data_IF_942305911493
#
_entry.id   IF_942305911493
#
_cell.length_a   1.000
_cell.length_b   1.000
_cell.length_c   1.000
_cell.angle_alpha   90.00
_cell.angle_beta   90.00
_cell.angle_gamma   90.00
#
_symmetry.space_group_name_H-M   'P 1'
#
loop_
_entity.id
_entity.type
_entity.pdbx_description
1 polymer ?
#
# COMPACT_ATOMS: atom_id res chain seq x y z
N UNK A 1 -71.07 -5.48 -0.37
CA UNK A 1 -72.00 -4.63 1.00
C UNK A 1 -70.58 -5.19 1.58
N UNK A 2 -69.75 -3.80 1.59
CA UNK A 2 -69.08 -2.14 1.26
C UNK A 2 -68.41 -2.27 2.24
N UNK A 3 -67.04 -1.84 2.31
CA UNK A 3 -66.62 -0.45 2.91
C UNK A 3 -65.18 -0.95 2.61
N UNK A 4 -64.53 -0.11 1.71
CA UNK A 4 -62.72 -0.25 1.39
C UNK A 4 -62.40 0.90 2.49
N UNK A 5 -61.16 1.36 3.08
CA UNK A 5 -60.84 1.92 3.66
C UNK A 5 -59.38 2.89 3.17
N UNK A 6 -59.32 4.27 3.19
CA UNK A 6 -58.09 4.79 2.49
C UNK A 6 -57.13 4.85 3.06
N UNK A 7 -55.89 4.41 2.08
CA UNK A 7 -54.79 4.67 2.93
C UNK A 7 -53.95 6.11 2.40
N UNK A 8 -53.51 6.48 3.07
CA UNK A 8 -53.11 8.42 3.08
C UNK A 8 -51.69 8.07 3.30
N UNK A 9 -51.02 8.51 2.14
CA UNK A 9 -49.61 8.84 2.13
C UNK A 9 -49.07 9.94 2.84
N UNK A 10 -48.46 9.21 3.61
CA UNK A 10 -47.49 10.48 4.53
C UNK A 10 -45.58 10.16 3.80
N UNK A 11 -46.07 11.34 2.44
CA UNK A 11 -44.58 11.87 2.19
C UNK A 11 -43.78 12.49 3.56
N UNK A 12 -42.57 12.32 4.24
CA UNK A 12 -41.49 13.02 4.56
C UNK A 12 -40.46 13.05 4.00
N UNK A 13 -40.48 14.37 2.79
CA UNK A 13 -39.00 14.74 2.73
C UNK A 13 -38.15 15.17 4.15
N UNK A 14 -36.84 14.22 4.02
CA UNK A 14 -35.84 14.55 4.97
C UNK A 14 -34.83 15.25 4.23
N UNK A 15 -34.55 16.27 3.47
CA UNK A 15 -33.47 16.91 2.90
C UNK A 15 -32.50 16.81 4.76
N UNK A 16 -31.14 16.45 4.56
CA UNK A 16 -30.25 16.34 5.64
C UNK A 16 -29.10 16.78 5.02
N UNK A 17 -28.61 18.00 4.34
CA UNK A 17 -27.70 18.36 3.43
C UNK A 17 -26.41 18.01 4.85
N UNK A 18 -25.59 17.43 4.77
CA UNK A 18 -24.48 17.04 6.11
C UNK A 18 -23.28 17.83 4.91
N UNK A 19 -23.00 19.02 4.43
CA UNK A 19 -21.53 19.06 3.97
C UNK A 19 -20.64 19.26 5.10
N UNK A 20 -19.99 17.87 5.02
CA UNK A 20 -18.51 17.39 5.84
C UNK A 20 -17.72 18.24 5.07
N UNK A 21 -17.46 19.39 5.78
CA UNK A 21 -15.70 19.59 6.74
C UNK A 21 -14.81 19.38 4.83
N UNK A 22 -14.44 20.96 5.23
CA UNK A 22 -12.72 21.09 3.91
C UNK A 22 -11.49 20.46 4.75
N UNK A 23 -11.17 19.49 4.42
CA UNK A 23 -9.94 18.99 4.68
C UNK A 23 -8.79 19.81 4.66
N UNK A 24 -8.78 20.12 5.97
CA UNK A 24 -7.30 20.98 6.33
C UNK A 24 -5.92 20.38 5.26
N UNK A 25 -6.20 20.76 4.22
CA UNK A 25 -4.29 20.58 3.47
C UNK A 25 -3.42 21.92 4.28
N UNK A 26 -3.35 21.29 5.73
CA UNK A 26 -2.12 21.68 6.55
C UNK A 26 -0.80 21.42 6.44
N UNK A 27 -0.04 22.04 5.36
CA UNK A 27 1.26 21.76 5.69
C UNK A 27 1.92 21.03 6.42
N UNK A 28 2.61 20.21 5.33
CA UNK A 28 3.52 19.16 4.99
C UNK A 28 4.97 20.00 5.14
N UNK A 29 5.17 20.86 6.10
CA UNK A 29 6.55 21.34 6.49
C UNK A 29 7.80 20.61 6.38
N UNK A 30 8.36 20.81 5.36
CA UNK A 30 9.63 20.37 5.37
C UNK A 30 10.35 20.12 6.81
N UNK A 31 10.10 18.91 7.42
CA UNK A 31 11.20 19.04 8.34
C UNK A 31 11.70 17.37 8.51
N UNK A 32 12.66 16.52 7.42
CA UNK A 32 13.20 15.78 7.17
C UNK A 32 13.82 15.21 5.63
N UNK A 33 14.55 16.07 5.01
CA UNK A 33 14.80 15.66 3.76
C UNK A 33 15.20 14.46 3.62
N UNK A 34 14.07 13.55 3.13
CA UNK A 34 14.24 12.23 2.73
C UNK A 34 14.81 12.18 1.60
N UNK A 35 16.10 12.50 1.23
CA UNK A 35 16.55 12.69 0.11
C UNK A 35 16.87 11.60 -0.86
N UNK A 36 15.46 11.84 -1.77
CA UNK A 36 15.69 11.10 -2.97
C UNK A 36 14.72 10.03 -3.34
N UNK A 37 13.42 9.85 -2.00
CA UNK A 37 12.45 8.82 -2.31
C UNK A 37 10.94 9.16 -1.80
N UNK A 38 10.36 8.40 -2.07
CA UNK A 38 9.08 8.24 -1.56
C UNK A 38 9.40 8.27 0.00
N UNK A 39 8.05 9.18 1.11
CA UNK A 39 8.70 8.91 2.37
C UNK A 39 7.88 7.84 3.17
N UNK A 40 8.21 7.04 3.85
CA UNK A 40 8.18 5.83 4.58
C UNK A 40 6.63 6.02 5.03
N UNK A 41 6.06 6.62 5.31
CA UNK A 41 4.80 7.41 5.69
C UNK A 41 3.81 6.72 4.26
N UNK A 42 4.20 7.26 3.51
CA UNK A 42 3.29 7.51 1.71
C UNK A 42 3.63 5.80 1.68
N UNK A 43 4.67 5.50 1.59
CA UNK A 43 5.21 4.30 1.12
C UNK A 43 4.27 3.26 1.53
N UNK A 44 4.07 3.45 3.04
CA UNK A 44 3.50 2.28 3.71
C UNK A 44 1.98 2.22 3.60
N UNK A 45 1.54 3.41 3.21
CA UNK A 45 0.21 3.62 3.18
C UNK A 45 -0.28 2.49 1.73
N UNK A 46 0.71 3.14 0.92
CA UNK A 46 0.60 2.67 -0.76
C UNK A 46 0.31 1.47 -0.50
N UNK A 47 1.42 0.86 0.03
CA UNK A 47 1.40 -1.02 0.50
C UNK A 47 0.28 -1.64 1.07
N UNK A 48 -0.50 -0.78 1.85
CA UNK A 48 -1.86 -1.33 2.82
C UNK A 48 -2.98 -0.91 1.49
N UNK A 49 -3.01 -0.37 0.72
CA UNK A 49 -3.81 -0.10 -0.63
C UNK A 49 -3.35 -1.02 -1.14
N UNK A 50 -2.69 -2.15 -1.44
CA UNK A 50 -2.16 -3.00 -2.43
C UNK A 50 -3.62 -3.51 -2.69
N UNK A 51 -4.18 -4.30 -3.60
CA UNK A 51 -4.92 -5.17 -3.71
C UNK A 51 -4.48 -6.69 -3.47
N UNK A 52 -5.10 -7.19 -2.49
CA UNK A 52 -4.22 -8.50 -2.03
C UNK A 52 -3.49 -8.67 -0.88
N UNK A 53 -3.11 -7.14 -0.05
CA UNK A 53 -2.66 -6.85 0.89
C UNK A 53 -3.87 -7.21 2.12
N UNK A 54 -3.36 -7.92 3.37
CA UNK A 54 -4.14 -7.95 4.60
C UNK A 54 -3.54 -6.98 5.74
N UNK A 55 -2.41 -6.86 5.54
CA UNK A 55 -1.98 -6.56 6.96
C UNK A 55 -0.48 -5.75 6.84
N UNK A 56 -0.22 -4.56 7.05
CA UNK A 56 1.12 -4.17 7.25
C UNK A 56 1.38 -3.77 9.02
N UNK A 57 0.98 -4.20 9.68
CA UNK A 57 0.96 -3.15 11.23
C UNK A 57 2.52 -3.44 11.72
N UNK A 58 3.36 -4.11 11.62
CA UNK A 58 4.69 -4.82 12.39
C UNK A 58 5.62 -3.89 11.09
N UNK A 59 5.00 -3.11 9.92
CA UNK A 59 5.87 -2.85 8.95
C UNK A 59 6.88 -1.60 9.84
N UNK A 60 8.23 -1.20 9.34
CA UNK A 60 8.35 -0.28 9.93
C UNK A 60 10.13 0.42 9.32
N UNK A 61 10.61 1.48 9.28
CA UNK A 61 12.17 1.49 8.87
C UNK A 61 12.91 1.43 10.28
N UNK A 62 13.97 1.20 10.25
CA UNK A 62 15.00 0.97 11.34
C UNK A 62 16.40 1.11 10.94
N UNK A 63 16.93 1.92 12.01
CA UNK A 63 18.23 2.22 11.76
C UNK A 63 18.99 1.74 13.44
N UNK A 64 19.79 1.01 12.52
CA UNK A 64 20.73 0.54 14.18
C UNK A 64 22.74 0.00 13.43
N UNK A 65 23.24 0.88 14.60
CA UNK A 65 25.10 0.46 14.18
C UNK A 65 24.97 -0.97 13.38
N UNK A 66 24.27 -2.21 14.09
CA UNK A 66 24.77 -3.03 13.34
C UNK A 66 24.24 -4.08 12.44
N UNK A 67 23.67 -3.47 12.45
CA UNK A 67 22.63 -4.12 10.48
C UNK A 67 22.42 -3.13 9.64
N UNK A 68 22.70 -1.56 10.08
CA UNK A 68 22.14 -0.42 9.05
C UNK A 68 20.95 -0.37 8.72
N UNK A 69 20.56 0.44 7.92
CA UNK A 69 19.34 1.29 7.57
C UNK A 69 18.70 -0.26 6.76
N UNK A 70 17.12 -0.44 7.30
CA UNK A 70 16.81 -1.76 6.62
C UNK A 70 15.00 -0.81 6.52
N UNK A 71 14.12 -1.77 6.02
CA UNK A 71 12.56 -2.20 6.38
C UNK A 71 12.44 -3.32 7.18
N UNK A 72 11.90 -3.46 8.12
CA UNK A 72 11.32 -4.90 8.82
C UNK A 72 10.01 -4.51 8.86
N UNK A 73 9.64 -5.97 9.53
CA UNK A 73 8.43 -6.54 9.68
C UNK A 73 7.46 -7.33 9.15
N UNK A 74 6.37 -7.28 8.90
CA UNK A 74 5.58 -8.86 8.41
C UNK A 74 4.15 -8.06 7.05
N UNK A 75 4.29 -8.26 6.40
CA UNK A 75 3.17 -8.01 5.42
C UNK A 75 2.56 -9.19 5.28
N UNK A 76 0.91 -8.79 5.85
CA UNK A 76 0.71 -10.05 5.31
C UNK A 76 -0.65 -10.32 4.22
N UNK A 77 -1.03 -11.04 2.93
CA UNK A 77 -1.25 -11.09 1.95
C UNK A 77 -2.51 -12.13 2.36
N UNK A 78 -3.65 -11.52 1.51
CA UNK A 78 -4.79 -12.21 1.84
C UNK A 78 -4.98 -13.38 1.46
N UNK A 79 -5.54 -14.52 1.84
CA UNK A 79 -5.37 -15.96 2.06
C UNK A 79 -5.93 -16.83 0.66
N UNK A 80 -7.16 -15.64 0.13
CA UNK A 80 -7.78 -16.50 -1.32
C UNK A 80 -6.79 -15.93 -2.28
N UNK A 81 -5.68 -15.25 -2.46
CA UNK A 81 -5.19 -15.22 -3.67
C UNK A 81 -4.37 -16.84 -4.17
N UNK A 82 -4.58 -16.52 -4.93
CA UNK A 82 -3.63 -17.88 -6.09
C UNK A 82 -1.90 -17.25 -6.18
N UNK A 83 -1.19 -18.74 -6.20
CA UNK A 83 0.12 -18.22 -6.17
C UNK A 83 0.66 -16.89 -6.97
N UNK A 84 -0.32 -17.13 -8.28
CA UNK A 84 0.10 -16.09 -9.35
C UNK A 84 -0.22 -14.74 -8.96
N UNK A 85 -1.60 -14.62 -8.42
CA UNK A 85 -1.55 -13.28 -7.91
C UNK A 85 -0.94 -12.99 -6.57
N UNK A 86 -0.47 -13.75 -5.90
CA UNK A 86 0.77 -13.89 -4.20
C UNK A 86 1.98 -13.06 -5.30
N UNK A 87 2.29 -13.95 -6.10
CA UNK A 87 3.66 -13.89 -6.76
C UNK A 87 3.62 -11.93 -7.19
N UNK A 88 2.25 -11.85 -7.92
CA UNK A 88 2.37 -10.54 -8.64
C UNK A 88 2.31 -9.25 -7.49
N UNK A 89 1.85 -9.76 -6.16
CA UNK A 89 1.55 -8.55 -5.52
C UNK A 89 2.66 -8.56 -4.45
N UNK A 90 3.72 -9.53 -4.47
CA UNK A 90 4.89 -9.49 -4.09
C UNK A 90 6.14 -8.92 -4.81
N UNK A 91 5.83 -8.48 -6.44
CA UNK A 91 6.49 -7.83 -7.17
C UNK A 91 6.62 -6.48 -7.29
N UNK A 92 4.71 -6.13 -6.87
CA UNK A 92 4.63 -4.69 -6.59
C UNK A 92 5.49 -4.48 -4.96
N UNK A 93 5.10 -5.02 -4.07
CA UNK A 93 6.09 -4.79 -3.17
C UNK A 93 7.63 -4.43 -3.18
N UNK A 94 8.39 -5.72 -4.12
CA UNK A 94 9.88 -4.62 -4.84
C UNK A 94 9.69 -3.72 -5.35
N UNK A 95 8.78 -3.00 -6.01
CA UNK A 95 8.98 -1.93 -7.09
C UNK A 95 8.54 -1.02 -5.83
N UNK A 96 7.87 -0.54 -4.73
CA UNK A 96 7.38 -0.43 -4.05
C UNK A 96 8.74 0.28 -3.20
N UNK A 97 9.23 -0.62 -2.22
CA UNK A 97 10.62 -0.81 -1.58
C UNK A 97 11.84 -0.37 -2.36
N UNK A 98 11.86 -0.36 -4.05
CA UNK A 98 12.80 0.09 -4.60
C UNK A 98 12.35 1.54 -4.49
N UNK A 99 11.38 1.91 -4.84
CA UNK A 99 11.41 3.57 -4.98
C UNK A 99 11.13 4.26 -3.24
N UNK A 100 11.11 3.46 -2.06
CA UNK A 100 11.42 3.85 -1.08
C UNK A 100 12.91 4.34 -0.37
N UNK A 101 12.76 4.69 0.75
CA UNK A 101 14.42 5.10 1.36
C UNK A 101 15.57 4.12 0.37
N UNK A 102 16.53 4.83 0.17
CA UNK A 102 17.83 3.76 0.63
C UNK A 102 18.10 2.77 1.72
N UNK A 103 17.70 1.34 1.60
CA UNK A 103 18.26 0.59 2.58
C UNK A 103 19.44 -0.49 2.13
N UNK A 104 19.94 -0.90 3.28
CA UNK A 104 21.37 -1.74 3.03
C UNK A 104 20.95 -3.09 2.69
N UNK A 105 19.73 -3.70 3.58
CA UNK A 105 19.12 -4.68 3.24
C UNK A 105 17.85 -4.29 3.98
N UNK A 106 16.70 -6.08 3.76
CA UNK A 106 15.08 -6.02 4.23
C UNK A 106 15.24 -6.97 5.06
N UNK A 107 14.40 -7.05 5.80
CA UNK A 107 14.25 -7.74 6.77
C UNK A 107 12.51 -7.71 6.87
N UNK A 108 11.70 -7.55 5.52
CA UNK A 108 10.75 -7.36 5.77
C UNK A 108 10.17 -8.97 5.22
N UNK A 109 8.92 -9.88 6.04
CA UNK A 109 8.62 -10.98 5.40
C UNK A 109 7.52 -10.89 5.14
N UNK A 110 7.06 -11.58 4.27
CA UNK A 110 5.82 -12.10 3.16
C UNK A 110 5.41 -12.82 3.34
N UNK A 111 3.71 -13.02 4.24
CA UNK A 111 3.25 -14.47 4.37
C UNK A 111 1.88 -14.17 3.58
N UNK A 112 1.61 -15.42 2.82
CA UNK A 112 0.76 -15.82 2.53
C UNK A 112 0.17 -17.69 2.49
N UNK A 113 -0.66 -17.37 3.36
CA UNK A 113 -1.22 -18.88 3.99
C UNK A 113 -0.19 -19.24 5.34
N UNK A 114 0.44 -20.68 4.51
CA UNK A 114 1.47 -20.87 5.62
C UNK A 114 2.87 -20.84 5.09
N UNK A 115 2.37 -20.00 3.70
CA UNK A 115 3.82 -19.59 3.11
C UNK A 115 4.37 -18.37 3.59
N UNK A 116 6.07 -18.68 4.15
CA UNK A 116 6.58 -17.11 4.16
C UNK A 116 7.77 -17.13 3.62
N UNK A 117 8.00 -16.14 2.87
CA UNK A 117 9.30 -15.62 1.75
C UNK A 117 9.94 -13.97 3.19
N UNK A 118 11.00 -13.97 3.07
CA UNK A 118 11.89 -12.85 3.38
C UNK A 118 11.79 -11.88 1.88
N UNK A 119 11.69 -11.05 1.84
CA UNK A 119 12.28 -10.30 0.88
C UNK A 119 14.23 -10.18 1.12
N UNK A 120 14.09 -10.45 0.10
CA UNK A 120 15.81 -9.94 0.17
C UNK A 120 15.96 -8.61 -0.97
N UNK A 121 16.90 -7.91 -0.80
CA UNK A 121 17.58 -7.00 -1.74
C UNK A 121 18.54 -7.57 -2.52
N UNK A 122 17.66 -7.72 -4.09
CA UNK A 122 18.05 -8.29 -5.16
C UNK A 122 19.21 -7.56 -5.87
N UNK A 123 20.21 -8.09 -6.25
CA UNK A 123 21.09 -7.84 -7.72
C UNK A 123 19.59 -7.47 -8.92
N UNK A 124 19.79 -6.14 -9.56
CA UNK A 124 19.08 -6.48 -10.94
C UNK A 124 18.03 -5.68 -10.71
N UNK A 125 17.63 -5.24 -9.32
CA UNK A 125 16.36 -4.35 -9.25
C UNK A 125 16.29 -3.13 -10.73
N UNK A 126 17.78 -2.48 -10.59
CA UNK A 126 17.54 -1.24 -11.75
C UNK A 126 17.27 -1.87 -12.99
N UNK A 127 17.68 -3.15 -13.59
CA UNK A 127 17.54 -3.53 -14.98
C UNK A 127 15.46 -4.06 -14.98
N UNK A 128 15.19 -4.31 -13.60
CA UNK A 128 13.61 -4.40 -13.70
C UNK A 128 12.54 -3.24 -13.38
N UNK A 129 12.94 -2.94 -12.74
CA UNK A 129 12.54 -0.70 -12.06
C UNK A 129 13.10 0.35 -12.59
N UNK A 130 14.05 0.54 -13.69
CA UNK A 130 14.59 1.29 -13.84
C UNK A 130 15.36 1.87 -12.33
N UNK A 131 16.15 3.17 -12.72
CA UNK A 131 16.97 3.68 -11.94
C UNK A 131 16.33 4.36 -10.65
N UNK A 132 17.28 4.28 -9.44
CA UNK A 132 16.42 4.34 -8.10
C UNK A 132 16.01 6.22 -8.27
N UNK A 133 14.40 6.09 -8.04
CA UNK A 133 14.16 7.48 -7.90
C UNK A 133 15.39 8.84 -6.74
N UNK A 134 16.15 9.71 -7.19
CA UNK A 134 16.85 10.74 -6.27
C UNK A 134 16.07 11.95 -6.25
N UNK A 135 14.91 11.91 -6.13
CA UNK A 135 14.27 13.54 -5.81
C UNK A 135 12.99 12.63 -4.94
N UNK A 136 12.92 13.67 -4.04
CA UNK A 136 11.56 13.10 -3.54
C UNK A 136 10.14 13.51 -4.39
N UNK A 137 9.50 12.07 -4.26
CA UNK A 137 8.35 11.98 -4.70
C UNK A 137 7.13 11.88 -3.97
N UNK A 138 6.02 12.16 -4.69
CA UNK A 138 4.50 12.40 -3.81
C UNK A 138 4.01 10.99 -3.37
N UNK A 139 4.57 9.86 -4.38
CA UNK A 139 3.96 8.54 -4.39
C UNK A 139 4.36 8.06 -5.18
N UNK A 140 4.82 6.34 -4.97
CA UNK A 140 5.38 5.48 -5.68
C UNK A 140 4.79 5.02 -6.77
N UNK A 141 5.09 4.79 -8.28
CA UNK A 141 4.66 4.19 -9.48
C UNK A 141 4.55 2.90 -8.64
N UNK A 142 3.54 1.89 -9.45
CA UNK A 142 3.25 0.60 -9.16
C UNK A 142 3.11 0.28 -10.89
N UNK A 143 3.98 -0.88 -11.51
CA UNK A 143 3.20 -1.76 -12.68
C UNK A 143 2.24 -2.89 -11.95
N UNK A 144 1.14 -2.48 -12.61
CA UNK A 144 -0.27 -3.43 -12.80
C UNK A 144 0.39 -4.94 -12.84
N UNK A 145 -0.53 -5.40 -11.95
CA UNK A 145 -0.31 -7.03 -12.04
C UNK A 145 -0.84 -7.23 -13.62
N UNK A 146 -0.34 -7.40 -14.57
CA UNK A 146 -0.34 -8.22 -15.76
C UNK A 146 -0.96 -9.37 -15.69
N UNK A 147 -2.42 -9.38 -16.00
CA UNK A 147 -3.17 -11.02 -16.02
C UNK A 147 -2.39 -11.43 -17.00
N UNK A 148 -2.06 -12.54 -16.44
CA UNK A 148 -0.79 -13.24 -17.54
C UNK A 148 -1.23 -13.90 -18.55
N UNK A 149 -0.33 -13.14 -19.71
CA UNK A 149 -0.38 -13.74 -21.18
C UNK A 149 -0.99 -14.68 -21.25
N UNK A 150 -1.86 -15.95 -21.21
CA UNK A 150 -1.70 -17.28 -21.32
C UNK A 150 -1.14 -17.96 -22.04
N UNK A 151 0.62 -17.70 -21.87
CA UNK A 151 1.61 -18.89 -22.58
C UNK A 151 1.24 -20.04 -22.41
#
# INVERSE_FOLDING_TARGET
>A
MGRDAPVTPRRRLGRFVATVSAVVLLASCALGSSSGAVDDETLFQQIEDLDGVASTEDLRFVSDMTRGQRYAGEIVLDDSLTEDEAACVSRQLYELFWQGRRASDSSVVVVHGDTRGTMVAASGLEDLYGPRPTEPRASATISPCSETDPG
#
